data_IF_498562600361
#
_entry.id   IF_498562600361
#
_cell.length_a   1.000
_cell.length_b   1.000
_cell.length_c   1.000
_cell.angle_alpha   90.00
_cell.angle_beta   90.00
_cell.angle_gamma   90.00
#
_symmetry.space_group_name_H-M   'P 1'
#
loop_
_entity.id
_entity.type
_entity.pdbx_description
1 polymer ?
#
# COMPACT_ATOMS: atom_id res chain seq x y z
N UNK A 1 43.92 25.74 28.18
CA UNK A 1 43.46 24.18 27.80
C UNK A 1 41.87 24.65 27.77
N UNK A 2 42.01 25.80 26.33
CA UNK A 2 40.26 25.51 26.31
C UNK A 2 39.14 24.58 26.37
N UNK A 3 38.25 24.88 26.93
CA UNK A 3 37.22 23.87 27.14
C UNK A 3 36.43 24.11 25.37
N UNK A 4 36.40 22.61 25.13
CA UNK A 4 35.62 22.61 23.61
C UNK A 4 34.41 22.32 24.38
N UNK A 5 33.15 23.32 24.20
CA UNK A 5 31.77 23.45 24.63
C UNK A 5 30.56 22.56 23.62
N UNK A 6 31.10 21.19 23.70
CA UNK A 6 29.91 20.60 22.98
C UNK A 6 28.89 21.38 22.54
N UNK A 7 28.60 21.91 21.38
CA UNK A 7 26.66 22.52 21.20
C UNK A 7 25.84 21.27 20.77
N UNK A 8 25.26 21.09 21.49
CA UNK A 8 24.23 20.47 21.95
C UNK A 8 22.91 21.06 20.61
N UNK A 9 22.78 20.29 19.58
CA UNK A 9 22.07 20.74 18.97
C UNK A 9 20.78 19.62 19.12
N UNK A 10 19.86 20.83 20.30
CA UNK A 10 18.73 20.13 21.02
C UNK A 10 17.34 20.68 19.78
N UNK A 11 16.88 19.23 19.10
CA UNK A 11 15.63 19.40 18.44
C UNK A 11 14.43 20.07 19.23
N UNK A 12 13.85 21.02 19.05
CA UNK A 12 12.54 21.19 19.57
C UNK A 12 11.48 20.16 19.50
N UNK A 13 10.68 19.45 20.33
CA UNK A 13 10.21 18.72 20.77
C UNK A 13 8.89 18.81 20.09
N UNK A 14 7.99 19.95 20.39
CA UNK A 14 6.94 20.38 19.61
C UNK A 14 7.14 19.95 18.05
N UNK A 15 8.24 20.71 17.36
CA UNK A 15 8.57 20.61 16.06
C UNK A 15 8.93 19.25 15.17
N UNK A 16 9.50 18.36 16.28
CA UNK A 16 9.41 17.13 16.14
C UNK A 16 8.33 16.49 15.99
N UNK A 17 7.46 16.50 16.61
CA UNK A 17 6.15 15.98 16.99
C UNK A 17 5.54 16.42 14.97
N UNK A 18 5.05 17.60 15.13
CA UNK A 18 4.71 17.85 14.42
C UNK A 18 5.11 17.41 12.58
N UNK A 19 6.57 17.26 12.59
CA UNK A 19 6.73 16.72 11.57
C UNK A 19 6.67 15.48 11.40
N UNK A 20 6.60 14.61 12.29
CA UNK A 20 5.73 12.79 12.32
C UNK A 20 4.44 12.92 12.27
N UNK A 21 3.86 13.77 13.16
CA UNK A 21 2.31 13.79 12.25
C UNK A 21 1.77 14.23 10.82
N UNK A 22 2.63 15.28 10.41
CA UNK A 22 2.49 14.98 8.75
C UNK A 22 3.35 14.33 8.26
N UNK A 23 4.37 13.38 8.46
CA UNK A 23 4.83 12.77 7.51
C UNK A 23 4.05 11.31 7.81
N UNK A 24 3.40 11.29 8.45
CA UNK A 24 2.50 9.98 8.28
C UNK A 24 0.74 10.40 8.18
N UNK A 25 0.18 11.38 7.79
CA UNK A 25 -0.55 12.23 7.19
C UNK A 25 -1.72 11.59 6.24
N UNK A 26 -2.72 11.43 6.28
CA UNK A 26 -3.42 10.89 4.97
C UNK A 26 -4.16 12.29 4.07
N UNK A 27 -3.84 13.57 4.62
CA UNK A 27 -4.25 14.71 4.46
C UNK A 27 -3.30 15.99 3.83
N UNK A 28 -2.03 15.43 4.64
CA UNK A 28 -0.82 16.31 4.70
C UNK A 28 0.26 15.65 3.34
N UNK A 29 1.07 16.37 2.61
CA UNK A 29 2.27 16.22 2.13
C UNK A 29 1.89 14.52 1.25
N UNK A 30 0.74 14.33 1.09
CA UNK A 30 0.31 12.82 0.13
C UNK A 30 1.06 12.28 -0.61
N UNK A 31 1.89 13.24 -1.81
CA UNK A 31 2.94 13.24 -2.47
C UNK A 31 4.50 12.95 -1.96
N UNK A 32 4.45 13.08 -0.65
CA UNK A 32 6.38 13.01 -0.08
C UNK A 32 6.07 12.04 1.11
N UNK A 33 5.23 12.07 1.52
CA UNK A 33 4.89 11.59 3.23
C UNK A 33 5.05 10.23 3.05
N UNK A 34 5.05 9.58 3.86
CA UNK A 34 5.60 7.78 3.66
C UNK A 34 4.01 7.11 3.30
N UNK A 35 3.23 7.73 2.80
CA UNK A 35 2.12 6.90 2.55
C UNK A 35 1.93 7.63 0.86
N UNK A 36 2.99 8.76 0.77
CA UNK A 36 3.02 9.26 -0.28
C UNK A 36 3.61 8.21 -1.58
N UNK A 37 2.72 7.79 -2.83
CA UNK A 37 3.56 6.60 -3.97
C UNK A 37 4.25 7.47 -4.49
N UNK A 38 5.77 6.68 -4.40
CA UNK A 38 6.60 6.88 -5.65
C UNK A 38 6.21 6.54 -6.91
N UNK A 39 5.29 5.47 -6.87
CA UNK A 39 4.69 5.75 -8.66
C UNK A 39 2.81 5.45 -8.26
N UNK A 40 3.04 6.54 -8.90
CA UNK A 40 0.86 7.51 -8.68
C UNK A 40 0.23 6.33 -10.07
N UNK A 41 1.00 6.59 -10.52
CA UNK A 41 0.25 5.59 -11.91
C UNK A 41 -0.34 4.24 -11.61
N UNK A 42 -1.54 4.64 -11.62
CA UNK A 42 -2.62 3.37 -12.03
C UNK A 42 -3.58 3.23 -13.05
N UNK A 43 -3.74 2.06 -13.14
CA UNK A 43 -4.70 2.05 -13.85
C UNK A 43 -5.62 0.68 -13.38
N UNK A 44 -7.50 1.67 -13.32
CA UNK A 44 -8.53 1.23 -12.84
C UNK A 44 -8.42 -0.38 -13.21
N UNK A 45 -8.89 -1.57 -12.29
CA UNK A 45 -9.27 -2.83 -12.86
C UNK A 45 -10.79 -2.80 -13.57
N UNK A 46 -10.83 -2.66 -15.00
CA UNK A 46 -11.95 -2.86 -15.33
C UNK A 46 -13.30 -3.59 -14.57
N UNK A 47 -13.05 -4.70 -14.68
CA UNK A 47 -13.81 -6.18 -14.20
C UNK A 47 -12.47 -7.26 -13.94
N UNK A 48 -13.29 -7.72 -12.74
CA UNK A 48 -12.88 -9.48 -12.39
C UNK A 48 -14.04 -11.02 -12.43
N UNK A 49 -13.19 -11.91 -12.54
CA UNK A 49 -14.25 -12.95 -12.76
C UNK A 49 -13.71 -14.50 -12.49
N UNK A 50 -14.10 -14.87 -12.00
CA UNK A 50 -13.30 -16.05 -11.43
C UNK A 50 -14.74 -17.39 -11.73
N UNK A 51 -14.01 -18.43 -11.60
CA UNK A 51 -14.07 -19.65 -12.28
C UNK A 51 -13.61 -20.61 -10.79
N UNK A 52 -14.39 -21.60 -9.70
CA UNK A 52 -14.44 -22.20 -9.11
C UNK A 52 -14.33 -23.60 -9.23
N UNK A 53 -13.15 -24.34 -9.08
CA UNK A 53 -13.01 -25.83 -9.52
C UNK A 53 -12.50 -26.62 -8.43
N UNK A 54 -13.21 -28.11 -7.94
CA UNK A 54 -12.80 -28.87 -6.95
C UNK A 54 -11.19 -29.22 -7.39
N UNK A 55 -10.99 -29.29 -8.91
CA UNK A 55 -9.91 -29.81 -9.78
C UNK A 55 -9.01 -29.04 -9.54
N UNK A 56 -7.41 -29.18 -9.91
CA UNK A 56 -6.27 -28.70 -11.09
C UNK A 56 -6.89 -29.01 -12.19
N UNK A 57 -7.23 -28.23 -13.20
CA UNK A 57 -6.99 -28.40 -14.90
C UNK A 57 -5.97 -28.08 -15.43
N UNK A 58 -5.98 -28.43 -16.93
CA UNK A 58 -5.32 -27.66 -17.19
C UNK A 58 -5.29 -26.57 -18.22
N UNK A 59 -4.45 -25.42 -18.11
CA UNK A 59 -4.43 -24.50 -19.09
C UNK A 59 -5.93 -23.91 -20.56
N UNK A 60 -5.67 -25.02 -21.26
CA UNK A 60 -6.71 -25.14 -22.33
C UNK A 60 -8.14 -25.50 -21.79
N UNK A 61 -8.39 -26.08 -20.78
CA UNK A 61 -9.75 -26.66 -19.85
C UNK A 61 -9.95 -25.51 -19.63
N UNK A 62 -9.72 -24.51 -18.49
CA UNK A 62 -9.71 -23.39 -17.98
C UNK A 62 -10.26 -22.17 -19.00
N UNK A 63 -9.66 -22.29 -20.41
CA UNK A 63 -10.41 -21.49 -20.95
C UNK A 63 -11.88 -21.52 -21.47
N UNK A 64 -12.07 -22.52 -21.47
CA UNK A 64 -13.38 -23.00 -21.82
C UNK A 64 -14.36 -23.25 -20.81
N UNK A 65 -13.96 -22.38 -19.54
CA UNK A 65 -15.28 -22.33 -18.75
C UNK A 65 -15.56 -21.07 -18.65
N UNK A 66 -16.71 -21.04 -17.64
CA UNK A 66 -17.39 -19.66 -17.75
C UNK A 66 -16.90 -19.08 -16.41
N UNK A 67 -16.72 -18.01 -16.69
CA UNK A 67 -16.03 -16.91 -15.08
C UNK A 67 -17.62 -16.42 -14.88
N UNK A 68 -17.46 -16.01 -14.06
CA UNK A 68 -18.20 -15.18 -12.80
C UNK A 68 -17.82 -14.05 -12.12
N UNK A 69 -18.37 -12.82 -12.34
CA UNK A 69 -18.24 -11.50 -12.23
C UNK A 69 -17.51 -11.74 -10.60
N UNK A 70 -16.71 -11.36 -10.25
CA UNK A 70 -16.08 -11.25 -9.28
C UNK A 70 -15.58 -10.37 -8.66
N UNK A 71 -15.23 -9.62 -6.98
CA UNK A 71 -15.17 -7.89 -6.52
C UNK A 71 -13.64 -8.34 -5.57
N UNK A 72 -13.20 -7.08 -5.57
CA UNK A 72 -12.17 -7.65 -4.19
C UNK A 72 -12.85 -7.33 -3.08
N UNK A 73 -11.86 -8.59 -2.28
CA UNK A 73 -12.49 -8.78 -1.02
C UNK A 73 -13.44 -9.51 -0.53
N UNK A 74 -13.87 -10.53 -1.59
CA UNK A 74 -14.77 -11.74 -1.89
C UNK A 74 -13.41 -12.84 -1.41
N UNK A 75 -14.07 -13.67 -0.60
CA UNK A 75 -13.69 -14.98 -0.37
C UNK A 75 -14.00 -16.38 -1.26
N UNK A 76 -12.92 -16.89 -1.44
CA UNK A 76 -12.96 -17.82 -1.98
C UNK A 76 -12.17 -19.35 -1.41
N UNK A 77 -13.15 -20.15 -1.96
CA UNK A 77 -12.16 -21.67 -1.61
C UNK A 77 -11.74 -22.03 0.17
N UNK A 78 -11.57 -23.16 0.33
CA UNK A 78 -11.23 -23.85 2.11
C UNK A 78 -9.50 -23.45 1.59
N UNK A 79 -8.64 -23.73 3.16
CA UNK A 79 -7.78 -23.73 2.61
C UNK A 79 -7.44 -25.19 2.86
#
# INVERSE_FOLDING_TARGET
>A
MEQHTAHLVLKNRRTTLERVEKFISDVYFTDCNLRGRLFGARHPVDSLSCFLTKERISYEDALKRDFQPAQVGQTFGPT
#
